data_IF_434586409708
#
_entry.id   IF_434586409708
#
_cell.length_a   1.000
_cell.length_b   1.000
_cell.length_c   1.000
_cell.angle_alpha   90.00
_cell.angle_beta   90.00
_cell.angle_gamma   90.00
#
_symmetry.space_group_name_H-M   'P 1'
#
loop_
_entity.id
_entity.type
_entity.pdbx_description
1 polymer ?
#
# COMPACT_ATOMS: atom_id res chain seq x y z
N UNK A 1 -2.99 15.10 -3.99
CA UNK A 1 -3.55 14.16 -4.87
C UNK A 1 -3.54 13.31 -4.21
N UNK A 2 -4.26 12.28 -4.55
CA UNK A 2 -4.19 10.76 -4.85
C UNK A 2 -3.60 10.11 -5.34
N UNK A 3 -3.58 8.49 -5.23
CA UNK A 3 -3.20 7.63 -5.95
C UNK A 3 -3.46 6.75 -6.03
N UNK A 4 -3.89 5.77 -6.75
CA UNK A 4 -4.72 4.42 -6.69
C UNK A 4 -3.82 3.37 -6.89
N UNK A 5 -3.98 2.94 -5.71
CA UNK A 5 -3.48 1.20 -5.42
C UNK A 5 -4.55 -0.08 -5.50
N UNK A 6 -3.63 -0.92 -5.49
CA UNK A 6 -4.78 -2.45 -5.27
C UNK A 6 -4.57 -2.99 -3.90
N UNK A 7 -5.69 -3.11 -3.17
CA UNK A 7 -5.66 -3.82 -2.29
C UNK A 7 -6.77 -4.84 -2.62
N UNK A 8 -6.27 -6.13 -2.01
CA UNK A 8 -7.57 -7.06 -2.21
C UNK A 8 -8.27 -7.48 -3.68
N UNK A 9 -7.55 -7.59 -4.51
CA UNK A 9 -7.55 -6.92 -6.31
C UNK A 9 -9.18 -5.94 -6.12
N UNK A 10 -8.95 -5.12 -5.49
CA UNK A 10 -9.79 -3.53 -5.89
C UNK A 10 -8.89 -2.64 -5.59
N UNK A 11 -9.66 -1.68 -6.45
CA UNK A 11 -8.39 -0.45 -6.69
C UNK A 11 -9.14 0.67 -5.60
N UNK A 12 -8.12 1.06 -4.74
CA UNK A 12 -8.36 2.14 -3.47
C UNK A 12 -8.14 3.19 -3.98
N UNK A 13 -8.29 4.31 -3.53
CA UNK A 13 -7.51 5.61 -3.56
C UNK A 13 -6.66 6.20 -2.03
N UNK A 14 -5.07 6.25 -2.12
CA UNK A 14 -4.38 6.67 -0.79
C UNK A 14 -4.07 7.95 -1.49
N UNK A 15 -3.81 8.58 -0.33
CA UNK A 15 -3.05 10.33 0.06
C UNK A 15 -1.86 10.29 -1.18
N UNK A 16 -1.60 11.17 -1.70
CA UNK A 16 -0.09 11.22 -2.61
C UNK A 16 1.06 11.51 -1.48
N UNK A 17 1.93 10.39 -1.82
CA UNK A 17 2.80 10.46 -0.78
C UNK A 17 2.76 9.63 0.58
N UNK A 18 1.85 8.74 0.43
CA UNK A 18 1.42 7.86 1.55
C UNK A 18 2.32 6.68 1.34
N UNK A 19 3.32 6.26 2.67
CA UNK A 19 4.26 5.62 2.76
C UNK A 19 4.08 4.06 2.94
N UNK A 20 4.68 3.13 2.51
CA UNK A 20 4.80 1.99 3.13
C UNK A 20 5.44 1.87 4.45
N UNK A 21 4.71 1.16 5.41
CA UNK A 21 5.00 1.50 6.65
C UNK A 21 6.00 0.02 6.98
N UNK A 22 6.54 -0.87 5.91
CA UNK A 22 7.37 -1.33 6.52
C UNK A 22 8.75 -0.96 5.58
N UNK A 23 8.75 -0.24 4.46
CA UNK A 23 9.59 -0.04 3.37
C UNK A 23 10.52 1.25 3.51
N UNK A 24 8.98 2.20 3.71
CA UNK A 24 9.55 3.63 4.00
C UNK A 24 9.33 4.48 2.49
N UNK A 25 8.95 3.47 1.65
CA UNK A 25 9.05 4.32 -0.18
C UNK A 25 7.49 4.88 -0.21
N UNK A 26 7.47 5.56 -0.98
CA UNK A 26 6.00 6.24 -1.25
C UNK A 26 5.26 5.07 -2.25
N UNK A 27 3.90 5.18 -1.86
CA UNK A 27 3.11 4.26 -2.54
C UNK A 27 3.02 4.84 -3.93
N UNK A 28 3.06 4.18 -4.56
CA UNK A 28 2.97 4.64 -6.49
C UNK A 28 1.64 3.79 -7.05
N UNK A 29 1.27 4.50 -7.79
CA UNK A 29 0.25 4.27 -8.62
C UNK A 29 0.03 2.23 -9.28
N UNK A 30 -0.72 1.67 -8.65
CA UNK A 30 -1.09 0.25 -9.13
C UNK A 30 0.16 -0.43 -8.18
N UNK A 31 0.57 0.23 -7.35
CA UNK A 31 1.05 -0.86 -6.31
C UNK A 31 0.06 -1.46 -5.74
N UNK A 32 0.46 -2.89 -5.38
CA UNK A 32 -0.31 -3.81 -4.84
C UNK A 32 -0.08 -4.19 -3.39
N UNK A 33 -0.86 -3.63 -2.59
CA UNK A 33 -0.68 -3.53 -0.93
C UNK A 33 -1.86 -4.48 -0.22
N UNK A 34 -1.62 -3.76 1.41
CA UNK A 34 -2.49 -4.67 2.09
C UNK A 34 -2.52 -3.79 3.29
N UNK A 35 -3.48 -3.66 4.40
CA UNK A 35 -3.45 -2.87 5.60
C UNK A 35 -4.75 -2.01 5.54
N UNK A 36 -4.43 -1.26 5.98
CA UNK A 36 -5.39 -0.69 6.33
C UNK A 36 -5.90 1.30 6.02
N UNK A 37 -6.74 2.47 6.07
CA UNK A 37 -6.36 3.40 6.36
C UNK A 37 -6.10 4.10 8.30
N UNK A 38 -6.38 3.11 8.67
CA UNK A 38 -6.16 3.13 10.32
C UNK A 38 -4.84 2.47 10.80
N UNK A 39 -4.60 1.35 10.10
CA UNK A 39 -2.90 0.92 10.83
C UNK A 39 -1.65 1.33 9.75
N UNK A 40 -2.41 2.13 8.53
CA UNK A 40 -0.93 2.43 7.30
C UNK A 40 -1.29 1.21 6.30
N UNK A 41 -0.75 1.28 4.88
CA UNK A 41 -0.93 1.06 4.21
C UNK A 41 0.69 -0.19 3.75
N UNK A 42 0.91 -1.19 3.31
CA UNK A 42 2.19 -1.55 3.19
C UNK A 42 2.44 -2.23 1.87
N UNK A 43 3.28 -2.82 0.95
CA UNK A 43 3.53 -3.28 -0.39
C UNK A 43 3.31 -4.80 0.27
N UNK A 44 2.59 -5.65 -0.82
CA UNK A 44 2.26 -7.05 -0.79
C UNK A 44 3.87 -7.85 -0.15
N UNK A 45 4.60 -6.96 -1.50
CA UNK A 45 5.91 -7.45 -1.14
C UNK A 45 6.54 -7.49 -0.37
N UNK A 46 6.21 -6.42 0.79
CA UNK A 46 7.17 -6.12 1.93
C UNK A 46 7.10 -6.97 3.36
N UNK A 47 5.36 -7.36 3.11
CA UNK A 47 4.99 -8.92 4.41
C UNK A 47 5.83 -9.88 3.62
N UNK A 48 6.75 -10.34 5.33
CA UNK A 48 7.20 -11.57 4.90
C UNK A 48 6.25 -12.55 5.22
N UNK A 49 6.06 -13.13 4.03
CA UNK A 49 5.04 -14.20 4.31
C UNK A 49 5.87 -15.66 4.52
N UNK A 50 6.14 -15.93 5.90
CA UNK A 50 6.30 -17.04 6.57
C UNK A 50 5.07 -17.98 6.07
N UNK A 51 5.61 -18.89 5.54
CA UNK A 51 5.39 -20.02 4.84
C UNK A 51 5.37 -21.07 5.74
#
# INVERSE_FOLDING_TARGET
MVVVVICDDSEIEVQDGERCAICGRPLQEYDEVTGTGILGYYHWTCVTHFD
#
